data_IF_031421045884
#
_entry.id   IF_031421045884
#
_cell.length_a   1.000
_cell.length_b   1.000
_cell.length_c   1.000
_cell.angle_alpha   90.00
_cell.angle_beta   90.00
_cell.angle_gamma   90.00
#
_symmetry.space_group_name_H-M   'P 1'
#
loop_
_entity.id
_entity.type
_entity.pdbx_description
1 polymer ?
#
# COMPACT_ATOMS: atom_id res chain seq x y z
N UNK A 1 -1.63 -10.32 -49.09
CA UNK A 1 0.04 -9.78 -48.32
C UNK A 1 -0.44 -9.00 -47.25
N UNK A 2 -1.47 -8.86 -46.06
CA UNK A 2 -2.02 -7.59 -45.32
C UNK A 2 -0.19 -7.64 -44.18
N UNK A 3 -0.04 -6.55 -44.74
CA UNK A 3 1.64 -6.15 -43.69
C UNK A 3 0.78 -5.28 -42.38
N UNK A 4 1.50 -6.57 -41.20
CA UNK A 4 1.15 -5.64 -40.08
C UNK A 4 2.45 -4.78 -39.60
N UNK A 5 1.64 -3.70 -39.54
CA UNK A 5 2.41 -2.53 -39.17
C UNK A 5 2.76 -2.49 -37.62
N UNK A 6 3.31 -3.35 -37.02
CA UNK A 6 3.85 -3.32 -35.58
C UNK A 6 3.90 -1.37 -35.53
N UNK A 7 3.26 -1.07 -35.00
CA UNK A 7 3.41 0.11 -34.06
C UNK A 7 3.87 -0.09 -33.11
N UNK A 8 5.09 0.82 -32.59
CA UNK A 8 5.96 0.40 -31.46
C UNK A 8 5.67 1.76 -30.61
N UNK A 9 4.94 1.22 -30.04
CA UNK A 9 4.25 1.78 -28.73
C UNK A 9 5.72 2.58 -27.81
N UNK A 10 6.88 3.19 -28.11
CA UNK A 10 8.22 3.68 -27.02
C UNK A 10 7.04 4.46 -26.19
N UNK A 11 6.41 3.91 -25.00
CA UNK A 11 6.43 5.20 -23.98
C UNK A 11 7.47 5.68 -23.60
N UNK A 12 7.05 7.66 -23.66
CA UNK A 12 8.29 8.30 -23.54
C UNK A 12 8.59 8.28 -22.25
N UNK A 13 9.96 7.88 -21.86
CA UNK A 13 11.16 7.87 -20.62
C UNK A 13 11.26 9.66 -20.72
N UNK A 14 10.29 10.54 -20.50
CA UNK A 14 10.52 11.56 -19.83
C UNK A 14 10.54 11.41 -18.38
N UNK A 15 11.68 12.07 -17.26
CA UNK A 15 11.76 12.18 -16.30
C UNK A 15 10.94 12.94 -15.97
N UNK A 16 10.01 12.46 -14.34
CA UNK A 16 8.99 13.51 -14.07
C UNK A 16 9.79 14.10 -13.44
N UNK A 17 9.25 15.59 -13.83
CA UNK A 17 9.83 16.26 -12.81
C UNK A 17 9.39 16.97 -11.38
N UNK A 18 10.04 16.83 -10.35
CA UNK A 18 9.44 16.87 -9.18
C UNK A 18 9.08 18.23 -9.05
N UNK A 19 7.84 18.42 -8.14
CA UNK A 19 7.24 19.66 -8.23
C UNK A 19 7.48 19.64 -6.61
N UNK A 20 8.60 20.83 -5.77
CA UNK A 20 9.01 21.54 -4.72
C UNK A 20 7.95 21.77 -3.73
N UNK A 21 6.53 22.32 -4.57
CA UNK A 21 5.11 22.03 -3.73
C UNK A 21 4.38 21.04 -3.65
N UNK A 22 4.52 20.22 -4.00
CA UNK A 22 3.79 18.76 -3.51
C UNK A 22 4.47 17.68 -2.45
N UNK A 23 3.83 17.11 -1.66
CA UNK A 23 4.64 16.21 -1.04
C UNK A 23 5.48 14.84 -1.77
N UNK A 24 6.19 14.79 -0.85
CA UNK A 24 7.02 13.34 -1.47
C UNK A 24 6.38 12.49 -0.75
N UNK A 25 5.64 11.03 -1.49
CA UNK A 25 5.15 9.67 -1.24
C UNK A 25 6.54 8.66 -1.06
N UNK A 26 6.82 8.21 -0.76
CA UNK A 26 7.64 6.96 -1.35
C UNK A 26 6.77 5.74 -1.21
N UNK A 27 6.17 4.81 -2.44
CA UNK A 27 5.72 3.48 -2.74
C UNK A 27 6.54 2.31 -2.83
N UNK A 28 6.49 1.04 -1.51
CA UNK A 28 7.29 0.28 -1.34
C UNK A 28 6.48 -0.66 -2.00
N UNK A 29 7.06 -1.39 -3.10
CA UNK A 29 6.24 -2.63 -3.99
C UNK A 29 7.15 -3.99 -3.11
N UNK A 30 5.93 -4.60 -2.24
CA UNK A 30 6.76 -6.02 -1.86
C UNK A 30 5.91 -7.10 -2.72
N UNK A 31 5.32 -7.11 -3.56
CA UNK A 31 4.46 -8.14 -4.50
C UNK A 31 2.96 -7.59 -4.76
N UNK A 32 1.74 -8.17 -5.31
CA UNK A 32 0.65 -8.08 -5.68
C UNK A 32 0.79 -7.35 -6.88
N UNK A 33 -0.60 -6.69 -7.18
CA UNK A 33 -1.03 -6.39 -8.53
C UNK A 33 -1.16 -5.05 -8.36
N UNK A 34 -1.35 -4.34 -7.09
CA UNK A 34 -2.04 -3.20 -6.87
C UNK A 34 -0.89 -2.11 -7.76
N UNK A 35 -0.09 -2.64 -8.04
CA UNK A 35 1.36 -1.23 -8.89
C UNK A 35 1.88 -2.68 -9.92
N UNK A 36 0.70 -2.49 -10.45
CA UNK A 36 0.95 -3.29 -12.05
C UNK A 36 0.22 -2.81 -13.29
N UNK A 37 1.31 -2.61 -14.46
CA UNK A 37 0.68 -2.88 -15.70
C UNK A 37 0.39 -4.55 -16.25
N UNK A 38 -0.71 -3.81 -17.87
CA UNK A 38 -0.94 -5.39 -18.45
C UNK A 38 -0.13 -5.31 -20.12
N UNK A 39 0.70 -5.84 -20.34
CA UNK A 39 1.58 -6.41 -21.53
C UNK A 39 0.53 -6.55 -22.09
N UNK A 40 -0.27 -5.96 -22.82
CA UNK A 40 -1.10 -6.44 -24.31
C UNK A 40 -0.69 -7.11 -25.15
N UNK A 41 0.71 -7.42 -25.41
CA UNK A 41 1.24 -8.64 -26.36
C UNK A 41 1.71 -10.04 -25.45
N UNK A 42 1.84 -10.16 -24.37
CA UNK A 42 2.15 -11.12 -23.65
C UNK A 42 0.79 -11.68 -22.89
N UNK A 43 0.08 -10.38 -22.89
CA UNK A 43 -1.03 -10.90 -21.62
C UNK A 43 -0.70 -10.96 -19.79
N UNK A 44 0.77 -10.61 -19.72
CA UNK A 44 1.27 -10.88 -18.80
C UNK A 44 1.12 -9.19 -17.63
N UNK A 45 0.52 -9.42 -16.59
CA UNK A 45 0.94 -8.36 -15.31
C UNK A 45 2.29 -8.01 -14.71
N UNK A 46 2.47 -7.36 -15.45
CA UNK A 46 3.89 -6.63 -15.15
C UNK A 46 3.81 -5.70 -13.91
N UNK A 47 4.54 -5.82 -12.90
CA UNK A 47 4.98 -4.71 -12.43
C UNK A 47 4.99 -3.32 -12.74
N UNK A 48 4.49 -2.65 -12.31
CA UNK A 48 5.24 -0.95 -12.50
C UNK A 48 5.93 -0.38 -11.52
N UNK A 49 7.02 0.09 -11.45
CA UNK A 49 8.06 0.08 -10.74
C UNK A 49 8.98 1.31 -11.07
N UNK A 50 8.67 2.48 -12.09
CA UNK A 50 9.21 3.05 -12.24
C UNK A 50 7.92 4.51 -11.99
N UNK A 51 8.25 5.53 -11.38
CA UNK A 51 7.32 6.70 -10.98
C UNK A 51 6.41 7.14 -12.31
N UNK A 52 7.32 6.98 -13.35
CA UNK A 52 6.57 7.09 -14.68
C UNK A 52 5.31 6.34 -15.53
N UNK A 53 5.81 4.84 -15.09
CA UNK A 53 4.63 3.91 -15.86
C UNK A 53 3.29 4.14 -14.56
N UNK A 54 4.00 4.21 -13.63
CA UNK A 54 2.51 4.42 -12.62
C UNK A 54 1.66 6.04 -12.27
N UNK A 55 1.93 7.02 -12.96
CA UNK A 55 1.57 8.25 -13.90
C UNK A 55 0.87 7.66 -14.83
N UNK A 56 1.53 6.89 -16.07
CA UNK A 56 0.83 6.28 -16.82
C UNK A 56 -0.71 5.50 -16.67
N UNK A 57 -0.26 4.83 -16.09
CA UNK A 57 -1.31 3.86 -15.70
C UNK A 57 -2.40 4.47 -14.60
N UNK A 58 -2.17 5.48 -13.93
CA UNK A 58 -2.69 6.10 -12.82
C UNK A 58 -2.74 7.54 -12.61
N UNK A 59 -2.89 8.82 -13.53
CA UNK A 59 -2.42 10.03 -13.61
C UNK A 59 -2.73 10.51 -12.34
N UNK A 60 -3.66 10.40 -11.53
CA UNK A 60 -4.31 11.51 -10.88
C UNK A 60 -2.98 10.83 -9.66
N UNK A 61 -2.21 10.29 -9.43
CA UNK A 61 -0.98 10.44 -8.38
C UNK A 61 -0.10 11.43 -8.66
N UNK A 62 0.19 11.67 -10.02
CA UNK A 62 0.64 12.95 -9.52
C UNK A 62 0.05 14.84 -9.64
N UNK A 63 -1.28 14.58 -9.80
CA UNK A 63 -1.75 15.90 -8.77
C UNK A 63 -1.61 15.62 -7.18
N UNK A 64 -1.27 14.41 -6.82
CA UNK A 64 -1.17 14.20 -5.37
C UNK A 64 0.04 14.75 -4.67
N UNK A 65 1.03 13.75 -5.29
CA UNK A 65 2.37 13.69 -4.37
C UNK A 65 3.67 13.65 -5.81
N UNK A 66 5.12 14.00 -5.11
CA UNK A 66 6.34 13.68 -5.84
C UNK A 66 6.24 12.11 -5.34
N UNK A 67 5.91 10.86 -6.36
CA UNK A 67 6.19 9.84 -6.02
C UNK A 67 7.42 9.29 -6.38
N UNK A 68 7.63 8.60 -5.02
CA UNK A 68 9.29 7.88 -5.63
C UNK A 68 8.66 6.22 -5.25
N UNK A 69 9.45 5.12 -6.27
CA UNK A 69 8.77 4.11 -6.00
C UNK A 69 10.35 3.16 -5.66
N UNK A 70 10.25 2.56 -5.28
CA UNK A 70 10.96 1.33 -4.75
C UNK A 70 10.45 -0.31 -4.94
N UNK A 71 11.35 -0.96 -5.49
CA UNK A 71 10.65 -1.92 -5.32
C UNK A 71 11.73 -3.11 -4.65
N UNK A 72 11.16 -3.51 -3.62
CA UNK A 72 11.87 -4.18 -2.35
C UNK A 72 12.05 -5.82 -3.26
N UNK A 73 11.21 -6.47 -3.09
CA UNK A 73 11.07 -7.88 -3.58
C UNK A 73 9.84 -7.97 -4.22
N UNK A 74 9.47 -8.95 -5.19
CA UNK A 74 8.32 -9.37 -5.69
C UNK A 74 7.87 -10.81 -5.76
N UNK A 75 7.08 -10.59 -4.04
CA UNK A 75 6.66 -12.01 -3.68
C UNK A 75 4.73 -12.00 -4.08
N UNK A 76 4.59 -13.17 -3.78
CA UNK A 76 3.14 -13.60 -3.85
C UNK A 76 2.86 -13.37 -1.79
N UNK A 77 1.78 -12.77 -1.61
CA UNK A 77 1.59 -12.62 -0.12
C UNK A 77 1.42 -14.01 0.71
N UNK A 78 1.00 -14.87 0.14
CA UNK A 78 1.20 -16.29 0.18
C UNK A 78 2.40 -17.04 0.99
N UNK A 79 3.67 -16.26 0.28
CA UNK A 79 5.14 -16.79 0.24
C UNK A 79 5.39 -15.63 1.57
N UNK A 80 5.13 -14.81 1.96
CA UNK A 80 5.77 -14.04 2.87
C UNK A 80 6.22 -14.26 4.01
N UNK A 81 7.26 -14.40 4.72
CA UNK A 81 7.71 -15.16 5.73
C UNK A 81 8.31 -14.11 6.71
N UNK A 82 8.21 -13.96 8.22
CA UNK A 82 8.77 -13.23 8.94
C UNK A 82 9.64 -12.63 8.28
N UNK A 83 11.51 -12.86 7.70
CA UNK A 83 12.30 -12.95 7.41
C UNK A 83 11.75 -11.30 6.54
N UNK A 84 10.50 -11.56 5.98
CA UNK A 84 10.58 -10.75 5.04
C UNK A 84 9.98 -9.28 5.47
N UNK A 85 9.30 -9.36 6.50
CA UNK A 85 8.64 -8.06 7.39
C UNK A 85 9.87 -7.18 8.28
N UNK A 86 10.84 -7.91 8.86
CA UNK A 86 12.26 -7.50 9.21
C UNK A 86 13.29 -6.60 7.66
N UNK A 87 13.24 -7.27 6.56
CA UNK A 87 13.96 -6.34 5.43
C UNK A 87 12.77 -5.25 5.27
N UNK A 88 11.11 -5.39 5.77
CA UNK A 88 10.63 -4.68 5.20
C UNK A 88 10.31 -3.27 6.13
N UNK A 89 10.71 -3.63 7.35
CA UNK A 89 10.84 -2.45 8.26
C UNK A 89 11.99 -2.09 8.62
N UNK A 90 13.13 -2.46 8.12
CA UNK A 90 14.26 -1.55 7.64
C UNK A 90 14.19 -0.87 6.96
N UNK A 91 13.85 -1.34 5.28
CA UNK A 91 13.78 -0.19 4.43
C UNK A 91 12.43 0.75 4.53
N UNK A 92 11.49 0.68 5.48
CA UNK A 92 10.47 2.09 5.55
C UNK A 92 11.28 3.18 6.36
N UNK A 93 12.61 2.14 7.27
CA UNK A 93 13.16 3.51 8.42
C UNK A 93 14.46 3.56 7.79
N UNK A 94 14.83 3.04 6.49
CA UNK A 94 15.41 3.61 5.79
C UNK A 94 15.30 4.88 4.59
N UNK A 95 14.02 4.67 3.97
CA UNK A 95 13.15 5.62 3.73
C UNK A 95 13.33 6.73 4.39
N UNK A 96 12.50 6.53 5.56
CA UNK A 96 11.94 7.86 6.44
C UNK A 96 12.97 8.65 6.64
N UNK A 97 14.49 8.02 6.83
CA UNK A 97 16.09 8.61 7.11
C UNK A 97 16.32 9.62 5.37
N UNK A 98 16.59 8.56 4.94
CA UNK A 98 17.06 8.81 3.76
C UNK A 98 16.71 10.15 2.90
N UNK A 99 15.00 9.41 2.13
CA UNK A 99 14.34 10.30 1.65
C UNK A 99 13.55 11.34 2.54
N UNK A 100 13.28 11.09 3.70
CA UNK A 100 12.21 11.92 4.52
C UNK A 100 10.75 12.38 3.87
N UNK A 101 10.28 11.49 3.20
CA UNK A 101 8.88 11.73 2.62
C UNK A 101 7.60 11.67 3.99
N UNK A 102 6.87 12.71 3.28
CA UNK A 102 5.09 13.09 3.96
C UNK A 102 4.68 11.83 4.75
N UNK A 103 4.96 10.55 3.98
CA UNK A 103 4.33 9.04 4.26
C UNK A 103 4.49 7.92 3.36
N UNK A 104 4.64 6.95 3.72
CA UNK A 104 4.54 5.51 3.21
C UNK A 104 4.00 5.02 2.31
N UNK A 105 3.37 4.04 1.53
CA UNK A 105 2.88 3.61 0.84
C UNK A 105 3.53 2.08 0.95
N UNK A 106 2.94 1.10 0.74
CA UNK A 106 3.52 -0.40 0.45
C UNK A 106 2.77 -1.16 -0.30
N UNK A 107 2.60 -1.77 -1.14
CA UNK A 107 2.11 -2.16 -2.31
C UNK A 107 2.11 -3.81 -2.11
N UNK A 108 1.05 -4.39 -1.60
CA UNK A 108 1.29 -5.94 -1.26
C UNK A 108 0.06 -6.89 -1.39
N UNK A 109 0.44 -7.94 -1.64
CA UNK A 109 -0.47 -9.03 -2.22
C UNK A 109 -1.01 -9.53 -0.89
N UNK A 110 -2.97 -9.63 -0.98
CA UNK A 110 -4.01 -9.70 -0.20
C UNK A 110 -3.89 -10.64 1.00
N UNK A 111 -3.68 -11.74 0.90
CA UNK A 111 -3.59 -12.84 1.63
C UNK A 111 -3.32 -12.77 2.94
N UNK A 112 -2.00 -12.14 3.19
CA UNK A 112 -1.58 -12.06 4.32
C UNK A 112 -1.54 -10.46 5.07
N UNK A 113 -1.87 -9.55 4.13
CA UNK A 113 -1.62 -7.94 4.04
C UNK A 113 -1.62 -7.82 5.30
N UNK A 114 -2.89 -8.94 6.20
CA UNK A 114 -3.21 -8.38 7.66
C UNK A 114 -2.43 -8.61 8.41
N UNK A 115 -1.71 -9.36 8.39
CA UNK A 115 -0.53 -10.42 8.84
C UNK A 115 0.88 -9.48 9.26
N UNK A 116 0.96 -8.76 7.98
CA UNK A 116 2.55 -7.78 7.82
C UNK A 116 1.93 -6.70 8.40
N UNK A 117 0.68 -5.91 8.12
CA UNK A 117 0.36 -4.63 9.03
C UNK A 117 0.84 -5.05 10.31
N UNK A 118 -0.02 -6.00 10.69
CA UNK A 118 0.32 -6.55 12.34
C UNK A 118 1.73 -6.54 12.85
N UNK A 119 2.54 -7.12 12.40
CA UNK A 119 4.23 -7.40 12.86
C UNK A 119 4.77 -5.68 12.42
N UNK A 120 4.22 -5.21 11.25
CA UNK A 120 4.98 -3.71 11.20
C UNK A 120 4.68 -3.01 12.13
N UNK A 121 3.25 -3.08 12.45
CA UNK A 121 3.03 -2.34 13.97
C UNK A 121 3.81 -2.34 15.25
N UNK A 122 3.95 -4.00 15.13
CA UNK A 122 4.85 -3.65 16.38
C UNK A 122 6.28 -3.74 16.48
N UNK A 123 6.90 -4.26 15.06
CA UNK A 123 8.67 -3.34 14.86
C UNK A 123 8.76 -2.06 14.58
N UNK A 124 7.84 -1.20 13.94
CA UNK A 124 7.88 0.20 13.97
C UNK A 124 7.53 1.32 15.00
N UNK A 125 7.89 1.09 16.41
CA UNK A 125 7.48 1.77 17.22
C UNK A 125 7.88 3.58 17.10
N UNK A 126 6.30 4.02 17.63
CA UNK A 126 6.61 5.46 17.42
C UNK A 126 6.35 6.24 16.06
N UNK A 127 5.88 5.43 15.15
CA UNK A 127 5.85 5.99 13.67
C UNK A 127 5.31 7.79 13.93
N UNK A 128 5.99 8.66 13.13
CA UNK A 128 5.64 10.05 13.15
C UNK A 128 4.70 10.18 11.55
N UNK A 129 4.50 9.77 11.07
CA UNK A 129 3.81 9.59 9.54
C UNK A 129 3.04 8.50 9.23
N UNK A 130 1.77 8.45 8.45
CA UNK A 130 1.59 7.67 7.35
C UNK A 130 2.27 6.28 7.15
N UNK A 131 2.14 5.34 7.63
CA UNK A 131 2.53 3.87 6.64
C UNK A 131 1.22 2.87 6.68
N UNK A 132 1.31 3.11 5.00
CA UNK A 132 -0.54 2.82 4.65
C UNK A 132 0.16 1.41 3.72
N UNK A 133 -0.42 0.21 4.09
CA UNK A 133 -0.52 -1.15 3.70
C UNK A 133 -1.63 -0.75 2.00
N UNK A 134 -1.59 -1.59 0.97
CA UNK A 134 -2.60 -1.21 0.20
C UNK A 134 -2.30 -2.58 -0.99
N UNK A 135 -3.48 -3.26 -1.03
CA UNK A 135 -3.94 -4.03 -2.35
C UNK A 135 -4.57 -4.21 -3.10
N UNK A 136 -5.02 -4.85 -3.61
CA UNK A 136 -6.30 -5.26 -4.56
C UNK A 136 -6.62 -6.45 -4.57
N UNK A 137 -7.89 -6.81 -4.37
CA UNK A 137 -8.95 -7.96 -4.53
C UNK A 137 -8.98 -8.68 -6.02
N UNK A 138 -9.24 -7.63 -7.54
CA UNK A 138 -9.41 -7.96 -8.52
C UNK A 138 -7.87 -7.01 -9.28
N UNK A 139 -7.77 -8.11 -9.95
CA UNK A 139 -6.07 -7.86 -10.37
C UNK A 139 -6.60 -6.46 -11.26
N UNK A 140 -5.15 -5.93 -11.94
CA UNK A 140 -4.93 -4.87 -11.88
C UNK A 140 -5.16 -4.35 -13.88
N UNK A 141 -5.22 -5.36 -14.22
CA UNK A 141 -5.40 -5.98 -16.02
C UNK A 141 -6.53 -5.58 -16.22
N UNK A 142 -7.84 -5.65 -15.36
CA UNK A 142 -9.31 -5.73 -15.38
C UNK A 142 -9.54 -4.43 -15.46
N UNK A 143 -10.24 -3.76 -16.59
CA UNK A 143 -11.23 -2.14 -16.05
C UNK A 143 -12.23 -2.38 -14.98
N UNK A 144 -12.43 -3.43 -14.25
CA UNK A 144 -13.23 -3.71 -12.78
C UNK A 144 -12.30 -3.55 -11.74
N UNK A 145 -10.81 -3.13 -11.96
CA UNK A 145 -10.31 -3.47 -10.60
C UNK A 145 -10.14 -2.63 -9.70
N UNK A 146 -10.06 -2.75 -8.61
CA UNK A 146 -10.07 -1.90 -7.20
C UNK A 146 -8.97 -1.36 -7.01
N UNK A 147 -7.66 -1.30 -7.83
CA UNK A 147 -5.90 -1.59 -7.70
C UNK A 147 -5.97 0.14 -7.87
N UNK A 148 -6.62 1.06 -8.65
CA UNK A 148 -6.62 2.00 -8.96
C UNK A 148 -6.98 3.05 -7.88
N UNK A 149 -8.22 3.16 -7.11
CA UNK A 149 -8.76 3.57 -6.15
C UNK A 149 -8.41 3.35 -4.91
N UNK A 150 -7.82 1.77 -4.95
CA UNK A 150 -7.13 2.01 -3.59
C UNK A 150 -5.65 2.22 -3.28
N UNK A 151 -5.15 2.37 -4.60
CA UNK A 151 -3.72 3.41 -4.38
C UNK A 151 -3.65 4.45 -4.56
N UNK A 152 -4.29 5.11 -5.31
CA UNK A 152 -4.91 6.48 -5.31
C UNK A 152 -5.06 7.19 -3.55
N UNK A 153 -6.56 6.37 -2.78
CA UNK A 153 -6.82 6.56 -1.43
C UNK A 153 -5.14 6.43 -0.89
N UNK A 154 -4.97 5.34 -1.02
CA UNK A 154 -3.54 5.48 0.26
C UNK A 154 -2.45 6.12 0.01
N UNK A 155 -2.26 6.53 -1.45
CA UNK A 155 -0.93 7.89 -1.40
C UNK A 155 -1.87 9.11 -1.03
N UNK A 156 -3.04 9.23 -1.77
CA UNK A 156 -3.57 10.35 -0.62
C UNK A 156 -3.64 10.26 0.80
N UNK A 157 -3.86 9.30 1.41
CA UNK A 157 -3.56 9.25 2.99
C UNK A 157 -1.92 9.24 2.98
N UNK A 158 -1.71 8.70 2.68
CA UNK A 158 0.56 8.90 3.02
C UNK A 158 0.80 10.53 3.01
N UNK A 159 0.59 11.34 1.54
CA UNK A 159 0.53 12.55 1.68
C UNK A 159 -0.30 13.75 2.48
N UNK A 160 -1.33 13.28 2.50
CA UNK A 160 -1.97 14.30 4.13
C UNK A 160 -2.78 14.32 4.88
N UNK A 161 -2.88 12.49 5.11
CA UNK A 161 -3.56 12.45 6.61
C UNK A 161 -2.30 12.84 7.59
N UNK A 162 -2.62 13.54 8.68
CA UNK A 162 -2.04 13.04 10.23
C UNK A 162 -1.82 11.92 10.87
N UNK A 163 -2.69 10.91 10.12
CA UNK A 163 -2.39 9.23 10.89
C UNK A 163 -0.69 9.11 10.77
N UNK A 164 -0.75 8.71 12.44
CA UNK A 164 1.22 8.79 12.55
C UNK A 164 0.99 7.20 12.82
N UNK A 165 0.50 5.98 11.92
CA UNK A 165 0.11 4.13 12.64
C UNK A 165 0.41 4.06 11.56
N UNK A 166 0.97 2.60 11.08
CA UNK A 166 0.62 1.80 10.35
C UNK A 166 -0.94 1.15 10.05
N UNK A 167 -1.15 1.71 9.32
CA UNK A 167 -2.42 1.38 8.52
C UNK A 167 -2.76 0.30 7.44
N UNK A 168 -4.24 0.32 7.08
CA UNK A 168 -4.12 -0.76 5.81
C UNK A 168 -5.40 0.24 4.70
N UNK A 169 -5.24 0.54 3.62
CA UNK A 169 -6.47 1.17 2.82
C UNK A 169 -6.55 0.29 2.10
N UNK A 170 -8.30 0.18 2.32
CA UNK A 170 -9.00 -0.84 1.21
C UNK A 170 -10.16 -0.44 0.94
N UNK A 171 -11.21 -0.99 -0.41
CA UNK A 171 -12.31 -0.93 -0.33
C UNK A 171 -13.31 -0.78 1.27
N UNK A 172 -14.04 0.35 1.50
CA UNK A 172 -15.12 -0.14 2.72
C UNK A 172 -16.54 -0.78 2.16
N UNK A 173 -16.85 -0.81 0.83
CA UNK A 173 -18.08 -1.49 0.18
C UNK A 173 -17.52 -2.02 -1.08
N UNK A 174 -18.29 -2.93 -1.51
CA UNK A 174 -18.36 -3.50 -2.93
C UNK A 174 -18.17 -3.07 -4.47
N UNK A 175 -18.73 -1.32 -3.95
CA UNK A 175 -18.70 -0.29 -5.23
C UNK A 175 -17.32 0.65 -4.52
N UNK A 176 -17.10 1.25 -5.97
CA UNK A 176 -16.32 2.24 -5.80
C UNK A 176 -16.93 3.72 -5.08
N UNK A 177 -17.32 3.33 -4.02
CA UNK A 177 -17.63 4.71 -3.02
C UNK A 177 -16.61 5.04 -1.83
N UNK A 178 -16.03 4.46 -1.91
CA UNK A 178 -14.49 4.92 -0.56
C UNK A 178 -13.85 3.83 -0.31
N UNK A 179 -12.90 4.13 0.69
CA UNK A 179 -11.99 3.32 0.98
C UNK A 179 -11.90 3.50 2.48
N UNK A 180 -11.64 2.27 3.58
CA UNK A 180 -11.62 2.36 4.94
C UNK A 180 -10.36 2.44 5.26
N UNK A 181 -9.73 3.12 6.26
CA UNK A 181 -8.21 2.79 6.70
C UNK A 181 -8.58 2.37 8.43
N UNK A 182 -8.31 1.09 7.89
CA UNK A 182 -8.13 0.31 9.12
C UNK A 182 -6.53 0.35 9.99
N UNK A 183 -6.70 0.34 11.29
CA UNK A 183 -5.13 0.32 12.18
C UNK A 183 -4.72 -1.30 11.75
N UNK A 184 -3.24 -1.42 11.40
CA UNK A 184 -2.75 -2.49 11.40
C UNK A 184 -3.09 -3.51 12.02
N UNK A 185 -3.38 -3.31 13.15
CA UNK A 185 -3.26 -4.32 14.15
C UNK A 185 -4.87 -5.01 14.35
N UNK A 186 -5.69 -4.88 13.96
CA UNK A 186 -7.07 -4.10 14.06
C UNK A 186 -7.71 -5.02 12.75
N UNK A 187 -7.16 -5.10 11.99
CA UNK A 187 -7.81 -5.58 10.25
C UNK A 187 -7.54 -7.01 10.32
N UNK A 188 -8.59 -7.45 9.18
CA UNK A 188 -8.73 -8.92 9.24
C UNK A 188 -8.96 -9.05 7.57
N UNK A 189 -9.13 -10.08 6.31
CA UNK A 189 -9.10 -10.52 5.34
C UNK A 189 -10.62 -11.24 5.71
N UNK A 190 -11.89 -10.81 5.63
CA UNK A 190 -12.65 -11.52 6.19
C UNK A 190 -13.59 -11.96 4.91
N UNK A 191 -12.88 -11.88 3.67
CA UNK A 191 -13.82 -12.36 2.36
C UNK A 191 -12.84 -12.79 1.23
N UNK A 192 -13.02 -13.87 0.65
CA UNK A 192 -11.68 -14.36 -0.36
C UNK A 192 -11.64 -13.60 -1.49
N UNK A 193 -12.69 -12.75 -1.84
CA UNK A 193 -13.01 -11.97 -3.48
C UNK A 193 -13.52 -10.91 -3.60
N UNK A 194 -14.26 -10.47 -2.28
CA UNK A 194 -15.34 -9.16 -2.43
C UNK A 194 -14.39 -8.08 -2.32
N UNK A 195 -14.31 -6.53 -3.12
CA UNK A 195 -13.58 -6.05 -2.75
C UNK A 195 -13.50 -5.14 -1.18
N UNK A 196 -14.32 -5.12 -0.46
CA UNK A 196 -14.72 -4.73 0.81
C UNK A 196 -14.27 -6.28 1.76
N UNK A 197 -13.35 -6.92 1.33
CA UNK A 197 -13.10 -8.11 1.77
C UNK A 197 -12.10 -7.72 3.59
N UNK A 198 -11.78 -6.71 3.53
CA UNK A 198 -11.22 -6.12 4.63
C UNK A 198 -11.64 -5.57 5.95
N UNK A 199 -11.83 -6.08 6.93
CA UNK A 199 -12.97 -5.41 8.03
C UNK A 199 -11.69 -5.25 9.40
N UNK A 200 -12.55 -3.79 9.85
CA UNK A 200 -11.88 -3.81 11.51
C UNK A 200 -12.38 -4.99 12.20
N UNK A 201 -11.87 -5.13 12.97
CA UNK A 201 -11.87 -6.15 14.32
C UNK A 201 -12.00 -5.74 15.88
N UNK A 202 -13.08 -5.88 15.84
CA UNK A 202 -13.09 -5.26 17.62
C UNK A 202 -12.79 -3.99 18.10
N UNK A 203 -13.13 -3.05 16.46
CA UNK A 203 -13.02 -1.87 16.94
C UNK A 203 -13.81 -1.22 15.46
N UNK A 204 -13.47 0.23 15.41
CA UNK A 204 -13.56 0.89 14.41
C UNK A 204 -13.00 1.24 13.31
N UNK A 205 -12.97 1.43 12.30
CA UNK A 205 -11.74 1.94 11.28
C UNK A 205 -11.73 3.42 11.53
N UNK A 206 -10.22 3.47 11.40
CA UNK A 206 -9.79 5.17 11.83
C UNK A 206 -10.38 6.22 11.34
N UNK A 207 -10.49 6.18 9.58
CA UNK A 207 -11.11 6.78 9.04
C UNK A 207 -11.95 6.16 8.02
N UNK A 208 -12.47 7.11 7.10
CA UNK A 208 -13.06 6.54 6.19
C UNK A 208 -12.52 7.72 4.53
N UNK A 209 -12.27 7.33 3.92
CA UNK A 209 -11.65 8.42 2.37
C UNK A 209 -12.71 8.11 1.21
N UNK A 210 -13.24 9.37 1.16
CA UNK A 210 -13.92 9.01 -0.29
C UNK A 210 -14.02 11.07 -0.88
N UNK A 211 -14.19 10.44 -2.12
CA UNK A 211 -14.08 11.82 -3.54
C UNK A 211 -12.56 12.99 -2.41
N UNK A 212 -11.49 12.36 -2.29
CA UNK A 212 -10.26 12.50 -1.61
C UNK A 212 -10.10 13.46 -0.59
N UNK A 213 -11.51 13.60 0.38
CA UNK A 213 -11.78 13.95 1.92
C UNK A 213 -11.22 12.72 2.58
N UNK A 214 -10.37 12.92 3.55
CA UNK A 214 -10.48 11.96 4.57
C UNK A 214 -11.64 12.34 5.74
N UNK A 215 -12.38 11.20 6.55
CA UNK A 215 -13.50 11.88 7.50
C UNK A 215 -13.02 10.71 8.43
N UNK A 216 -12.43 11.13 10.03
CA UNK A 216 -12.12 10.13 11.25
C UNK A 216 -13.23 10.08 11.21
N UNK A 217 -13.31 9.03 12.05
CA UNK A 217 -14.03 7.82 12.57
C UNK A 217 -14.72 8.73 14.01
N UNK A 218 -13.61 9.64 14.72
CA UNK A 218 -13.36 9.30 16.34
C UNK A 218 -13.43 8.88 16.99
N UNK A 219 -12.26 7.75 16.45
CA UNK A 219 -11.52 6.84 17.33
C UNK A 219 -10.72 7.48 17.57
N UNK A 220 -9.64 6.76 18.99
CA UNK A 220 -8.27 7.94 19.17
C UNK A 220 -7.02 6.91 18.03
N UNK A 221 -5.85 8.23 17.36
CA UNK A 221 -5.37 7.42 17.06
C UNK A 221 -3.80 8.46 17.03
N UNK A 222 -2.64 7.57 16.78
CA UNK A 222 -1.67 8.18 17.43
C UNK A 222 -1.55 9.77 16.05
N UNK A 223 -1.49 10.87 16.10
CA UNK A 223 -1.67 11.91 15.55
C UNK A 223 0.36 11.98 14.99
N UNK A 224 0.85 12.70 13.69
CA UNK A 224 1.53 13.36 13.33
C UNK A 224 2.27 14.26 14.45
N UNK A 225 3.70 14.01 14.60
CA UNK A 225 4.12 14.78 15.52
C UNK A 225 5.80 14.80 15.29
N UNK A 226 6.10 15.75 14.06
CA UNK A 226 7.79 15.75 13.89
C UNK A 226 8.72 15.90 15.03
N UNK A 227 8.01 16.15 16.44
CA UNK A 227 8.76 16.22 17.38
C UNK A 227 8.97 15.09 18.41
N UNK A 228 8.44 14.36 17.91
CA UNK A 228 7.57 13.20 18.80
C UNK A 228 8.36 11.69 18.84
N UNK A 229 9.73 11.99 19.14
CA UNK A 229 11.02 11.18 19.15
C UNK A 229 11.57 10.49 17.41
N UNK A 230 12.30 9.78 16.98
CA UNK A 230 12.50 9.50 15.63
C UNK A 230 12.09 7.82 15.93
N UNK A 231 11.58 7.80 14.92
CA UNK A 231 11.15 6.13 14.44
C UNK A 231 12.17 5.03 15.21
N UNK A 232 12.00 3.78 16.34
CA UNK A 232 12.32 3.12 16.46
C UNK A 232 11.65 2.11 16.05
N UNK A 233 13.11 1.50 15.47
CA UNK A 233 12.94 -0.46 14.66
C UNK A 233 13.39 -1.47 16.34
N UNK A 234 12.33 -1.99 16.46
CA UNK A 234 12.30 -3.86 17.17
C UNK A 234 11.65 -4.76 16.47
N UNK A 235 12.99 -5.60 15.23
CA UNK A 235 12.46 -6.54 14.52
C UNK A 235 13.04 -7.49 15.30
N UNK A 236 13.33 -7.60 16.45
CA UNK A 236 13.45 -9.13 17.00
C UNK A 236 12.13 -9.75 16.95
N UNK A 237 11.88 -11.07 16.18
CA UNK A 237 11.28 -11.81 16.14
C UNK A 237 11.48 -13.20 16.72
N UNK A 238 10.94 -14.05 17.25
CA UNK A 238 11.30 -15.68 17.42
C UNK A 238 10.32 -16.36 16.33
N UNK A 239 10.91 -17.25 15.60
CA UNK A 239 9.94 -17.57 14.20
C UNK A 239 9.60 -18.84 14.96
N UNK A 240 9.69 -19.61 16.26
CA UNK A 240 9.17 -20.45 16.68
C UNK A 240 8.11 -20.82 17.12
N UNK A 241 7.00 -20.10 16.76
CA UNK A 241 5.51 -19.85 17.03
C UNK A 241 4.54 -20.65 16.02
N UNK A 242 3.54 -21.55 16.56
CA UNK A 242 2.44 -21.97 16.09
C UNK A 242 1.53 -21.29 16.23
N UNK A 243 0.57 -21.38 15.05
CA UNK A 243 -0.82 -21.07 15.15
C UNK A 243 -1.89 -22.48 15.42
N UNK A 244 -2.35 -22.77 16.31
CA UNK A 244 -3.02 -24.21 16.58
C UNK A 244 -4.38 -23.85 16.50
N UNK A 245 -5.48 -24.44 15.51
CA UNK A 245 -6.48 -24.27 15.37
C UNK A 245 -6.93 -25.22 15.90
N UNK A 246 -8.33 -25.38 16.62
CA UNK A 246 -8.86 -26.29 18.00
C UNK A 246 -9.70 -26.31 17.12
N UNK A 247 -10.17 -27.48 16.84
CA UNK A 247 -11.39 -28.73 16.68
C UNK A 247 -11.69 -29.12 17.38
N UNK A 248 -13.48 -30.21 17.31
CA UNK A 248 -13.57 -31.43 18.12
C UNK A 248 -12.84 -32.50 17.43
N UNK A 249 -12.11 -32.97 18.19
CA UNK A 249 -11.17 -34.49 17.65
C UNK A 249 -11.60 -34.81 16.41
#
# INVERSE_FOLDING_TARGET
>A
TTGEVLVDYTISNKEVKKDPKKPTVVLIGTGGTVASKLDYRTGAVIPAFSSQELYNAVPELEKICNLETIQLFQKLSENIEPADWVILANEIASCLENVNPTGVVIAHGTDTLHLTAAALSFMLKNPDRPIVLVGSQRSSDRPSSDAAINLINSVYVAAKSDIAEICVCMHGTSGDAYNLIHRGTRVRKMHSSRRDAFRTVGDIPIAKIENRKIKNTGISYHKRNLRKGKLEIDAKLDENVGLIYSYPG
#
